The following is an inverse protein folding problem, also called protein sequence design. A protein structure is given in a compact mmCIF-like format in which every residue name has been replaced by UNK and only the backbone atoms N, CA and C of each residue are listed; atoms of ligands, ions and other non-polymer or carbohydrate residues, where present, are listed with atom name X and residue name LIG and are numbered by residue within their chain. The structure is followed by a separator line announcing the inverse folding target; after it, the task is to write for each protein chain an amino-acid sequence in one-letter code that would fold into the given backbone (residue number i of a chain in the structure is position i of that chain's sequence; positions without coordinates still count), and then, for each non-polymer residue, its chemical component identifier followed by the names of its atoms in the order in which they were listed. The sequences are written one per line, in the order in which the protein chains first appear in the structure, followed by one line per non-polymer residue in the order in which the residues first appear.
data_IF_907034482393
#
_entry.id   IF_907034482393
#
_cell.length_a   1.000
_cell.length_b   1.000
_cell.length_c   1.000
_cell.angle_alpha   90.00
_cell.angle_beta   90.00
_cell.angle_gamma   90.00
#
_symmetry.space_group_name_H-M   'P 1'
#
loop_
_entity.id
_entity.type
_entity.pdbx_description
1 polymer ?
#
# COMPACT_ATOMS: atom_id res chain seq x y z
N UNK A 1 25.34 -15.25 0.45
CA UNK A 1 24.60 -14.81 1.90
C UNK A 1 23.25 -15.57 1.32
N UNK A 2 22.97 -16.06 2.40
CA UNK A 2 21.47 -16.85 2.61
C UNK A 2 20.41 -15.94 3.02
N UNK A 3 19.28 -15.79 2.15
CA UNK A 3 18.48 -14.72 2.55
C UNK A 3 17.73 -15.08 3.89
N UNK A 4 18.04 -14.32 4.96
CA UNK A 4 17.78 -14.59 6.32
C UNK A 4 15.72 -14.30 6.27
N UNK A 5 15.02 -15.67 6.41
CA UNK A 5 13.86 -15.87 6.30
C UNK A 5 13.48 -15.26 7.72
N UNK A 6 12.68 -14.01 8.30
CA UNK A 6 12.46 -13.42 9.23
C UNK A 6 11.09 -14.94 9.99
N UNK A 7 11.37 -14.52 11.24
CA UNK A 7 10.61 -15.86 11.64
C UNK A 7 9.22 -15.58 11.71
N UNK A 8 8.20 -16.21 10.78
CA UNK A 8 6.74 -16.39 10.88
C UNK A 8 6.33 -16.82 12.46
N UNK A 9 5.58 -15.70 13.18
CA UNK A 9 4.49 -15.79 14.30
C UNK A 9 3.84 -16.13 14.15
N UNK A 10 3.26 -17.34 13.80
CA UNK A 10 2.18 -17.66 13.38
C UNK A 10 0.83 -17.35 15.10
N UNK A 11 0.11 -15.93 14.89
CA UNK A 11 -0.80 -16.25 15.38
C UNK A 11 -1.62 -17.43 15.57
N UNK A 12 -2.00 -17.50 17.03
CA UNK A 12 -2.89 -18.90 17.07
C UNK A 12 -4.15 -18.47 16.71
N UNK A 13 -5.07 -19.15 15.78
CA UNK A 13 -6.40 -19.04 14.79
C UNK A 13 -7.74 -19.21 16.07
N UNK A 14 -7.16 -19.30 17.37
CA UNK A 14 -8.90 -19.45 17.90
C UNK A 14 -9.02 -17.92 18.84
N UNK A 15 -8.34 -17.14 18.45
CA UNK A 15 -8.92 -16.22 19.14
C UNK A 15 -9.37 -14.96 18.69
N UNK A 16 -9.43 -15.31 17.19
CA UNK A 16 -10.31 -14.04 16.54
C UNK A 16 -11.96 -14.38 16.25
N UNK A 17 -12.53 -13.53 16.86
CA UNK A 17 -14.19 -14.00 17.33
C UNK A 17 -14.76 -13.96 15.76
N UNK A 18 -15.04 -15.09 15.03
CA UNK A 18 -15.29 -15.04 13.52
C UNK A 18 -14.19 -15.09 12.11
N UNK A 19 -14.46 -15.65 11.38
CA UNK A 19 -13.48 -15.47 10.03
C UNK A 19 -12.97 -13.74 9.84
N UNK A 20 -11.99 -13.56 9.60
CA UNK A 20 -11.77 -11.88 9.12
C UNK A 20 -11.26 -12.50 7.66
N UNK A 21 -11.09 -11.03 6.54
CA UNK A 21 -11.12 -11.06 5.53
C UNK A 21 -10.10 -9.76 5.47
N UNK A 22 -8.78 -9.46 4.38
CA UNK A 22 -8.56 -8.12 4.39
C UNK A 22 -8.98 -7.87 2.91
N UNK A 23 -9.09 -6.61 2.81
CA UNK A 23 -9.17 -6.08 1.79
C UNK A 23 -8.16 -4.77 1.42
N UNK A 24 -7.10 -4.71 0.29
CA UNK A 24 -6.46 -3.82 -0.24
C UNK A 24 -7.19 -3.04 -1.42
N UNK A 25 -7.49 -1.67 -1.06
CA UNK A 25 -8.30 -0.80 -1.92
C UNK A 25 -7.07 -0.06 -3.20
N UNK A 26 -7.63 -0.35 -4.37
CA UNK A 26 -6.30 0.02 -5.20
C UNK A 26 -7.45 0.32 -6.51
N UNK A 27 -8.16 0.91 -6.30
CA UNK A 27 -9.14 1.54 -7.58
C UNK A 27 -8.49 3.18 -7.96
N UNK A 28 -7.68 3.77 -7.29
CA UNK A 28 -7.34 5.01 -7.19
C UNK A 28 -6.99 4.92 -8.60
N UNK A 29 -7.12 6.15 -9.31
CA UNK A 29 -6.06 6.41 -10.52
C UNK A 29 -4.94 7.42 -10.32
N UNK A 30 -4.71 8.00 -8.80
CA UNK A 30 -3.47 8.62 -8.77
C UNK A 30 -3.23 9.59 -9.65
N UNK A 31 -4.13 10.41 -10.10
CA UNK A 31 -3.55 11.85 -10.40
C UNK A 31 -3.16 12.45 -10.54
N UNK A 32 -2.62 12.98 -8.85
CA UNK A 32 -1.25 13.64 -8.11
C UNK A 32 -0.16 13.08 -8.08
N UNK A 33 -0.15 11.73 -8.72
CA UNK A 33 1.57 10.83 -8.76
C UNK A 33 1.63 11.50 -10.11
N UNK A 34 1.24 11.81 -10.91
CA UNK A 34 1.60 12.15 -12.47
C UNK A 34 2.95 13.07 -12.19
N UNK A 35 3.80 12.64 -13.14
CA UNK A 35 4.09 11.43 -14.43
C UNK A 35 3.73 10.19 -14.20
N UNK A 36 4.11 9.68 -13.02
CA UNK A 36 4.72 8.34 -12.91
C UNK A 36 3.27 7.26 -12.81
N UNK A 37 2.11 7.67 -12.51
CA UNK A 37 0.48 7.15 -13.07
C UNK A 37 0.28 6.90 -14.18
N UNK A 38 0.87 7.82 -14.84
CA UNK A 38 0.77 7.56 -16.88
C UNK A 38 1.64 6.36 -17.00
N UNK A 39 2.71 6.11 -16.54
CA UNK A 39 3.57 4.94 -17.14
C UNK A 39 2.80 3.62 -16.61
N UNK A 40 2.08 3.81 -15.23
CA UNK A 40 1.73 2.26 -14.16
C UNK A 40 1.12 2.69 -13.36
N UNK A 41 -0.02 1.74 -13.19
CA UNK A 41 -1.28 2.09 -12.08
C UNK A 41 -0.40 2.33 -10.73
N UNK A 42 -0.77 3.10 -10.01
CA UNK A 42 -0.47 4.14 -8.47
C UNK A 42 -0.26 2.61 -7.74
N UNK A 43 -1.03 1.70 -7.84
CA UNK A 43 -0.79 0.18 -6.85
C UNK A 43 0.20 -0.58 -7.30
N UNK A 44 1.07 -0.29 -8.27
CA UNK A 44 1.81 -1.12 -8.97
C UNK A 44 3.01 -0.48 -9.43
N UNK A 45 2.87 0.95 -8.27
CA UNK A 45 4.25 1.71 -8.54
C UNK A 45 5.11 0.65 -7.29
N UNK A 46 6.32 0.66 -7.66
CA UNK A 46 7.51 0.06 -6.69
C UNK A 46 8.21 0.63 -5.35
N UNK A 47 7.79 0.61 -4.15
CA UNK A 47 8.73 1.17 -2.85
C UNK A 47 9.71 -0.01 -2.36
N UNK A 48 10.83 0.23 -2.30
CA UNK A 48 11.84 -1.06 -2.08
C UNK A 48 11.92 -2.01 -3.31
N UNK A 49 11.36 -1.62 -4.24
CA UNK A 49 11.27 -2.92 -5.56
C UNK A 49 10.12 -3.67 -5.16
N UNK A 50 9.22 -3.47 -4.54
CA UNK A 50 8.19 -4.38 -4.28
C UNK A 50 6.76 -2.99 -4.50
N UNK A 51 6.14 -3.95 -5.58
CA UNK A 51 4.77 -2.65 -5.66
C UNK A 51 3.81 -2.61 -4.44
N UNK A 52 3.22 -1.40 -4.47
CA UNK A 52 2.80 -0.63 -3.28
C UNK A 52 1.37 -2.00 -3.13
N UNK A 53 1.13 -2.51 -3.69
CA UNK A 53 -0.03 -3.17 -3.42
C UNK A 53 0.34 -4.61 -3.04
N UNK A 54 1.13 -4.89 -3.40
CA UNK A 54 1.74 -6.28 -2.36
C UNK A 54 2.74 -6.15 -0.85
N UNK A 55 3.04 -4.61 -0.93
CA UNK A 55 2.75 -4.50 0.20
C UNK A 55 1.98 -4.07 1.26
N UNK A 56 1.03 -4.12 0.58
CA UNK A 56 -0.28 -3.58 1.62
C UNK A 56 -1.22 -4.84 1.47
N UNK A 57 -1.15 -6.12 0.51
CA UNK A 57 -1.09 -7.66 0.71
C UNK A 57 -0.23 -8.46 1.55
N UNK A 58 1.01 -7.96 1.93
CA UNK A 58 1.92 -8.84 3.01
C UNK A 58 1.28 -8.40 4.43
N UNK A 59 1.22 -7.54 4.41
CA UNK A 59 0.49 -6.40 6.39
C UNK A 59 -1.23 -7.41 6.27
N UNK A 60 -1.89 -7.29 5.32
CA UNK A 60 -2.71 -7.98 5.21
C UNK A 60 -2.61 -9.81 5.76
N UNK A 61 -2.12 -10.26 4.99
CA UNK A 61 -1.67 -11.90 5.21
C UNK A 61 -0.96 -12.01 6.83
N UNK A 62 -0.34 -11.19 7.04
CA UNK A 62 -0.10 -11.67 8.61
C UNK A 62 -1.36 -11.51 9.31
N UNK A 63 -2.27 -10.88 8.96
CA UNK A 63 -3.90 -11.07 10.03
C UNK A 63 -4.74 -11.70 9.06
N UNK A 64 -4.70 -12.11 8.04
CA UNK A 64 -5.42 -13.26 7.30
C UNK A 64 -5.21 -13.52 5.97
N UNK A 65 -5.74 -15.18 6.11
CA UNK A 65 -4.95 -15.27 4.73
C UNK A 65 -6.18 -15.62 3.47
N UNK A 66 -7.58 -14.77 3.94
CA UNK A 66 -8.17 -14.55 3.18
C UNK A 66 -8.08 -13.09 2.23
N UNK A 67 -7.73 -12.72 1.21
CA UNK A 67 -7.41 -11.21 0.93
C UNK A 67 -8.31 -10.66 -0.41
N UNK A 68 -8.75 -9.67 -0.70
CA UNK A 68 -8.72 -9.31 -1.68
C UNK A 68 -8.23 -7.95 -2.42
N UNK A 69 -8.24 -7.60 -3.38
CA UNK A 69 -7.86 -6.31 -4.10
C UNK A 69 -9.16 -5.96 -5.03
N UNK A 70 -9.84 -4.38 -4.63
CA UNK A 70 -10.34 -3.91 -5.97
C UNK A 70 -9.17 -3.26 -6.76
N UNK A 71 -9.85 -2.87 -7.87
CA UNK A 71 -9.31 -2.79 -9.36
C UNK A 71 -10.21 -1.64 -9.97
N UNK A 72 -10.19 -0.37 -10.77
CA UNK A 72 -10.85 0.52 -11.43
C UNK A 72 -9.81 0.63 -12.64
N UNK A 73 -9.22 1.88 -12.41
CA UNK A 73 -7.83 2.23 -13.31
C UNK A 73 -7.01 0.98 -13.53
N UNK A 74 -6.93 0.67 -14.69
CA UNK A 74 -5.94 0.16 -15.11
C UNK A 74 -6.34 -1.29 -15.00
N UNK A 75 -7.19 -1.87 -14.41
CA UNK A 75 -7.85 -2.80 -13.56
C UNK A 75 -7.03 -4.29 -14.49
N UNK A 76 -6.91 -4.11 -15.52
CA UNK A 76 -6.23 -5.56 -16.32
C UNK A 76 -4.97 -5.78 -16.00
N UNK A 77 -4.41 -4.80 -15.70
CA UNK A 77 -2.71 -4.95 -15.37
C UNK A 77 -2.57 -5.12 -13.93
N UNK A 78 -3.39 -4.38 -12.94
CA UNK A 78 -3.61 -4.68 -11.58
C UNK A 78 -4.24 -6.46 -11.46
N UNK A 79 -5.17 -6.89 -12.43
CA UNK A 79 -5.46 -8.03 -12.15
C UNK A 79 -4.23 -8.83 -12.05
N UNK A 80 -3.91 -8.99 -13.63
CA UNK A 80 -2.53 -9.95 -14.44
C UNK A 80 -1.52 -9.98 -13.34
N UNK A 81 -1.28 -8.69 -12.27
CA UNK A 81 -0.16 -9.00 -11.96
C UNK A 81 -0.14 -9.26 -10.23
N UNK A 82 -1.80 -9.59 -9.92
CA UNK A 82 -1.91 -9.84 -8.78
C UNK A 82 -1.85 -11.74 -9.31
N UNK A 83 -2.46 -11.81 -10.81
CA UNK A 83 -2.72 -13.49 -11.02
C UNK A 83 -0.75 -13.65 -11.13
N UNK A 84 -0.04 -13.41 -11.44
CA UNK A 84 1.39 -13.35 -11.48
C UNK A 84 2.31 -13.82 -10.51
N UNK A 85 1.88 -12.97 -8.91
CA UNK A 85 2.59 -12.97 -8.04
C UNK A 85 2.07 -13.56 -7.00
N UNK A 86 0.42 -13.43 -6.55
CA UNK A 86 -0.42 -14.33 -5.92
C UNK A 86 -1.01 -15.48 -6.13
N UNK A 87 -0.75 -15.84 -7.32
CA UNK A 87 -1.36 -17.17 -7.97
C UNK A 87 -2.87 -17.67 -7.80
N UNK A 88 -3.41 -16.51 -7.01
CA UNK A 88 -4.83 -17.69 -7.29
C UNK A 88 -5.32 -17.01 -5.23
N UNK A 89 -4.42 -16.53 -4.30
CA UNK A 89 -4.96 -16.77 -3.38
C UNK A 89 -5.48 -15.14 -3.09
N UNK A 90 -5.66 -14.62 -3.91
CA UNK A 90 -6.27 -12.89 -3.78
C UNK A 90 -7.10 -12.76 -4.74
N UNK A 91 -8.64 -12.48 -4.40
CA UNK A 91 -9.23 -12.08 -4.99
C UNK A 91 -9.50 -10.38 -5.71
N UNK A 92 -9.55 -10.91 -7.34
CA UNK A 92 -9.83 -9.39 -7.61
C UNK A 92 -11.03 -8.87 -8.04
N UNK A 93 -11.55 -7.98 -7.38
CA UNK A 93 -12.81 -7.12 -7.75
C UNK A 93 -12.76 -6.07 -8.35
N UNK A 94 -13.26 -6.22 -10.13
CA UNK A 94 -13.24 -5.28 -11.00
C UNK A 94 -14.42 -4.17 -10.91
N UNK A 95 -14.30 -3.09 -10.93
CA UNK A 95 -15.20 -1.97 -10.98
C UNK A 95 -15.02 -1.47 -12.30
N UNK A 96 -16.39 -1.51 -13.14
CA UNK A 96 -16.91 -1.04 -14.19
C UNK A 96 -17.37 -0.18 -14.24
N UNK A 97 -17.02 0.89 -15.21
CA UNK A 97 -18.34 2.33 -14.95
C UNK A 97 -17.32 3.34 -14.10
N UNK A 98 -17.56 4.23 -13.16
CA UNK A 98 -17.57 5.04 -11.92
C UNK A 98 -16.69 3.90 -11.25
N UNK A 99 -15.44 4.84 -10.59
CA UNK A 99 -14.93 3.99 -9.50
C UNK A 99 -15.81 4.18 -8.00
N UNK A 100 -15.81 3.49 -7.32
CA UNK A 100 -16.56 3.27 -6.75
C UNK A 100 -16.40 3.33 -4.85
N UNK A 101 -15.17 4.52 -4.96
CA UNK A 101 -14.61 4.66 -3.52
C UNK A 101 -14.67 3.90 -2.28
N UNK A 102 -14.38 4.02 -1.42
CA UNK A 102 -13.88 3.37 -0.59
C UNK A 102 -15.16 2.26 0.26
N UNK A 103 -16.21 2.75 0.24
CA UNK A 103 -17.24 2.36 0.67
C UNK A 103 -18.23 0.96 -0.25
N UNK A 104 -18.00 1.77 -1.66
CA UNK A 104 -18.74 1.05 -3.18
C UNK A 104 -18.34 -0.19 -2.81
N UNK A 105 -17.03 0.17 -2.96
CA UNK A 105 -15.74 -1.19 -3.10
C UNK A 105 -15.62 -2.47 -2.38
N UNK A 106 -16.73 -2.23 -0.90
CA UNK A 106 -16.85 -3.05 0.04
C UNK A 106 -18.37 -3.31 -0.13
N UNK A 107 -19.45 -2.83 -0.29
CA UNK A 107 -20.57 -3.08 -0.96
C UNK A 107 -20.58 -4.32 -2.24
N UNK A 108 -19.50 -3.67 -3.49
CA UNK A 108 -19.35 -4.98 -4.18
C UNK A 108 -18.76 -5.94 -3.71
N UNK A 109 -17.88 -5.64 -2.76
CA UNK A 109 -16.96 -7.62 -2.18
C UNK A 109 -17.63 -7.90 -1.33
N UNK A 110 -19.26 -7.58 -1.19
CA UNK A 110 -20.13 -8.12 -0.28
C UNK A 110 -20.34 -9.73 0.00
N UNK A 111 -20.87 -10.25 -1.43
CA UNK A 111 -20.80 -12.12 -1.83
C UNK A 111 -19.68 -12.38 -1.19
N UNK A 112 -18.58 -11.86 -1.50
CA UNK A 112 -17.06 -12.34 -0.88
C UNK A 112 -16.86 -12.31 0.57
N UNK A 113 -17.15 -11.17 0.75
CA UNK A 113 -16.73 -10.84 2.79
C UNK A 113 -18.25 -11.96 3.50
N UNK A 114 -19.13 -12.26 2.70
CA UNK A 114 -19.94 -13.40 3.60
C UNK A 114 -20.08 -13.29 4.34
N UNK A 115 -20.64 -12.44 5.85
CA UNK A 115 -20.28 -12.65 6.89
C UNK A 115 -19.08 -12.68 7.78
N UNK A 116 -18.25 -12.04 7.47
CA UNK A 116 -17.35 -12.00 8.10
C UNK A 116 -16.74 -10.45 8.78
N UNK A 117 -15.85 -10.39 9.32
CA UNK A 117 -15.30 -8.87 9.46
C UNK A 117 -14.12 -8.59 8.80
N UNK A 118 -14.07 -7.34 8.17
CA UNK A 118 -12.99 -6.62 7.05
C UNK A 118 -11.88 -6.14 7.91
N UNK A 119 -10.74 -6.60 7.46
CA UNK A 119 -9.59 -5.44 7.78
C UNK A 119 -9.55 -4.81 6.13
N UNK A 120 -9.54 -2.90 6.34
CA UNK A 120 -9.42 -2.60 4.92
C UNK A 120 -7.86 -1.87 5.23
N UNK A 121 -7.21 -1.77 4.17
CA UNK A 121 -5.90 -1.07 4.08
C UNK A 121 -6.33 -0.33 2.63
N UNK A 122 -4.93 1.04 2.33
CA UNK A 122 -5.22 1.50 1.04
C UNK A 122 -3.94 0.91 0.14
N UNK A 123 -4.31 0.31 -0.67
CA UNK A 123 -2.71 0.10 -1.76
C UNK A 123 -1.74 0.97 -2.40
N UNK A 124 -2.14 2.23 -1.88
CA UNK A 124 -1.75 3.49 -2.56
C UNK A 124 -0.87 4.26 -1.14
N UNK A 125 -0.65 3.82 0.08
CA UNK A 125 0.57 4.23 0.84
C UNK A 125 1.21 2.94 1.41
N UNK A 126 2.58 3.51 1.67
CA UNK A 126 3.72 2.54 2.62
C UNK A 126 3.77 2.70 3.76
N UNK A 127 3.42 1.54 4.39
CA UNK A 127 4.15 1.46 6.18
C UNK A 127 4.68 0.26 6.70
N UNK A 128 5.83 0.19 7.22
CA UNK A 128 6.70 -1.22 7.15
C UNK A 128 5.55 -1.85 8.41
N UNK A 129 4.62 -1.37 9.46
CA UNK A 129 4.53 -1.49 10.46
C UNK A 129 2.86 -3.12 9.95
N UNK A 130 3.42 -3.09 11.26
CA UNK A 130 1.78 -4.55 11.58
C UNK A 130 0.57 -4.02 11.83
N UNK A 131 0.28 -4.26 11.38
CA UNK A 131 -2.10 -4.26 11.33
C UNK A 131 -2.32 -4.96 12.54
N UNK A 132 -1.80 -6.07 14.03
CA UNK A 132 -2.08 -6.18 14.87
C UNK A 132 -2.51 -5.53 15.93
N UNK A 133 -2.20 -4.04 15.96
CA UNK A 133 -2.46 -3.61 16.98
C UNK A 133 -4.16 -3.12 16.47
N UNK A 134 -4.20 -3.57 15.43
CA UNK A 134 -5.79 -2.97 14.73
C UNK A 134 -6.52 -3.92 15.01
N UNK A 135 -6.56 -5.49 15.03
CA UNK A 135 -7.23 -6.95 15.42
C UNK A 135 -6.97 -7.18 16.18
N UNK A 136 -5.88 -7.22 17.20
CA UNK A 136 -5.54 -7.91 18.44
C UNK A 136 -6.64 -7.51 19.46
N UNK A 137 -7.10 -8.49 20.19
CA UNK A 137 -8.55 -7.93 21.33
C UNK A 137 -9.98 -7.53 20.12
N UNK A 138 -9.50 -7.23 18.98
CA UNK A 138 -11.11 -6.90 18.29
C UNK A 138 -12.22 -8.16 18.72
N UNK A 139 -13.27 -7.30 19.02
CA UNK A 139 -14.40 -8.14 18.90
C UNK A 139 -15.60 -8.53 18.67
N UNK A 140 -15.08 -8.65 16.91
CA UNK A 140 -15.83 -8.43 15.71
C UNK A 140 -17.15 -7.23 15.44
N UNK A 141 -17.20 -6.64 16.67
CA UNK A 141 -18.75 -5.50 16.51
C UNK A 141 -18.44 -4.46 16.20
N UNK A 142 -17.07 -3.71 16.97
CA UNK A 142 -16.60 -2.75 17.01
C UNK A 142 -16.27 -1.96 15.72
N UNK A 143 -16.18 -1.04 15.29
CA UNK A 143 -15.63 0.06 14.46
C UNK A 143 -14.59 0.16 14.46
N UNK A 144 -13.23 -0.18 14.37
CA UNK A 144 -11.82 0.44 14.56
C UNK A 144 -10.87 1.29 13.29
N UNK A 145 -10.49 2.32 13.66
CA UNK A 145 -9.73 2.99 12.70
C UNK A 145 -8.25 2.88 13.42
N UNK A 146 -7.13 2.71 12.43
CA UNK A 146 -6.03 2.95 13.04
C UNK A 146 -5.59 4.12 12.31
N UNK A 147 -4.96 5.16 12.92
CA UNK A 147 -4.51 6.94 12.94
C UNK A 147 -3.63 6.97 13.07
N UNK A 148 -2.55 7.27 11.96
CA UNK A 148 -1.08 8.35 11.94
C UNK A 148 -0.98 9.06 12.62
N UNK A 149 -0.16 9.15 14.07
CA UNK A 149 0.14 10.51 14.57
C UNK A 149 -0.85 10.24 16.12
N UNK A 150 -0.51 11.56 16.98
CA UNK A 150 -1.02 11.35 17.99
C UNK A 150 -2.64 12.52 17.70
N UNK A 151 -2.79 12.89 16.34
CA UNK A 151 -4.11 13.57 16.53
C UNK A 151 -5.53 13.28 16.24
N UNK A 152 -5.61 11.74 16.64
CA UNK A 152 -6.93 11.57 16.63
C UNK A 152 -7.36 11.71 15.17
N UNK A 153 -8.84 10.71 15.20
CA UNK A 153 -9.81 11.00 14.19
C UNK A 153 -10.71 12.17 14.05
N UNK A 154 -10.68 12.61 12.79
CA UNK A 154 -10.81 13.42 11.98
C UNK A 154 -10.68 13.81 10.37
N UNK A 155 -11.70 15.08 9.56
CA UNK A 155 -11.37 15.57 8.02
C UNK A 155 -10.11 15.05 7.96
N UNK A 156 -8.88 15.12 8.53
CA UNK A 156 -7.70 15.59 7.59
C UNK A 156 -7.11 14.16 8.44
N UNK A 157 -7.83 13.25 9.37
CA UNK A 157 -6.62 11.82 10.02
C UNK A 157 -6.02 11.19 9.19
N UNK A 158 -4.80 10.40 8.74
CA UNK A 158 -4.38 9.93 8.06
C UNK A 158 -4.71 8.40 8.53
N UNK A 159 -4.95 7.92 7.22
CA UNK A 159 -5.85 6.70 7.91
C UNK A 159 -4.80 5.69 7.12
N UNK A 160 -4.44 4.62 8.49
CA UNK A 160 -3.18 3.58 8.09
C UNK A 160 -4.27 2.39 7.77
N UNK A 161 -5.47 2.05 8.47
CA UNK A 161 -6.39 0.65 8.65
C UNK A 161 -7.72 1.47 9.11
N UNK A 162 -8.56 0.14 8.61
CA UNK A 162 -9.58 0.06 9.65
C UNK A 162 -10.07 -1.65 9.61
N UNK A 163 -11.02 -1.94 10.55
CA UNK A 163 -11.46 -3.10 11.25
C UNK A 163 -13.16 -2.50 10.66
N UNK A 164 -13.82 -3.45 10.53
CA UNK A 164 -15.05 -3.03 10.02
C UNK A 164 -16.24 -4.74 10.36
N UNK A 165 -17.15 -4.47 11.27
CA UNK A 165 -18.08 -5.87 11.47
C UNK A 165 -19.02 -5.67 10.28
N UNK A 166 -19.42 -7.25 9.97
CA UNK A 166 -20.53 -7.67 9.48
C UNK A 166 -21.16 -6.86 9.26
N UNK A 167 -21.75 -6.55 10.50
CA UNK A 167 -23.14 -5.81 10.45
C UNK A 167 -23.04 -4.17 10.13
N UNK A 168 -21.94 -3.74 10.00
CA UNK A 168 -22.00 -2.71 9.03
C UNK A 168 -21.24 -2.87 7.08
N UNK A 169 -20.89 -3.58 7.17
CA UNK A 169 -20.26 -4.38 5.78
C UNK A 169 -21.54 -4.08 4.90
N UNK A 170 -22.44 -5.18 5.26
CA UNK A 170 -23.87 -5.88 4.57
C UNK A 170 -24.60 -4.80 4.15
N UNK A 171 -24.56 -3.48 4.93
CA UNK A 171 -25.87 -2.35 4.62
C UNK A 171 -25.05 -1.26 3.77
N UNK A 172 -23.68 -1.62 3.31
CA UNK A 172 -23.05 -0.75 2.61
C UNK A 172 -23.97 -0.62 0.69
N UNK A 173 -24.17 0.97 0.15
CA UNK A 173 -24.82 0.73 -0.51
C UNK A 173 -22.80 0.33 -1.65
N UNK A 174 -23.77 0.22 -3.02
CA UNK A 174 -22.65 -0.52 -4.42
C UNK A 174 -22.88 0.65 -5.01
N UNK A 175 -22.03 1.92 -4.91
CA UNK A 175 -22.58 3.33 -5.34
C UNK A 175 -21.65 4.26 -4.92
N UNK A 176 -20.82 5.01 -6.17
CA UNK A 176 -19.34 5.57 -5.70
C UNK A 176 -19.55 6.72 -4.23
N UNK A 177 -18.60 6.07 -3.08
CA UNK A 177 -18.88 6.40 -1.77
C UNK A 177 -17.42 6.18 -1.20
N UNK A 178 -17.09 7.31 -0.15
CA UNK A 178 -16.35 6.83 1.03
C UNK A 178 -16.52 6.58 2.36
N UNK A 179 -15.90 5.76 2.97
CA UNK A 179 -15.89 4.84 4.35
C UNK A 179 -15.83 6.42 5.52
N UNK A 180 -15.45 7.13 4.93
CA UNK A 180 -15.13 8.12 5.91
C UNK A 180 -16.73 9.05 5.99
N UNK A 181 -17.02 9.29 4.97
CA UNK A 181 -19.13 9.54 4.71
C UNK A 181 -20.12 9.17 5.11
N UNK A 182 -20.03 7.60 5.45
CA UNK A 182 -21.13 7.00 5.44
C UNK A 182 -20.79 5.64 6.19
N UNK A 183 -19.84 5.81 7.17
CA UNK A 183 -19.40 4.92 8.20
C UNK A 183 -18.52 5.87 9.44
N UNK A 184 -17.59 6.27 9.22
CA UNK A 184 -16.72 6.47 10.40
C UNK A 184 -17.00 8.07 10.93
N UNK A 185 -17.50 8.72 10.11
CA UNK A 185 -17.42 10.28 10.51
C UNK A 185 -19.30 10.40 11.43
N UNK A 186 -20.22 9.33 10.89
CA UNK A 186 -21.13 8.91 12.38
C UNK A 186 -20.98 8.23 13.27
N UNK A 187 -20.17 7.25 13.31
CA UNK A 187 -19.70 6.40 14.30
C UNK A 187 -18.97 7.04 15.57
N UNK A 188 -18.15 7.99 14.86
CA UNK A 188 -17.25 8.38 15.99
C UNK A 188 -17.99 9.81 16.51
N UNK A 189 -19.19 10.64 15.60
CA UNK A 189 -19.85 11.05 16.33
C UNK A 189 -21.14 10.48 17.60
N UNK A 190 -21.42 9.16 17.21
CA UNK A 190 -21.88 8.69 18.29
C UNK A 190 -21.21 8.28 19.20
N UNK A 191 -20.03 8.05 19.90
CA UNK A 191 -18.77 7.36 20.39
C UNK A 191 -18.77 5.38 20.00
N UNK A 192 -19.26 5.49 19.04
CA UNK A 192 -18.96 3.84 18.60
C UNK A 192 -18.01 3.30 17.90
N UNK A 193 -17.08 4.44 17.63
CA UNK A 193 -15.73 4.55 16.81
C UNK A 193 -14.45 4.35 17.50
N UNK A 194 -13.44 3.21 17.61
CA UNK A 194 -12.25 3.51 18.66
C UNK A 194 -11.30 3.51 17.67
N UNK A 195 -10.62 4.37 18.03
CA UNK A 195 -9.47 4.75 17.68
C UNK A 195 -8.12 4.26 18.13
N UNK A 196 -6.74 3.80 17.03
CA UNK A 196 -5.93 3.29 17.36
C UNK A 196 -4.55 4.03 17.06
N UNK A 197 -4.11 4.98 18.06
CA UNK A 197 -3.14 4.90 17.22
C UNK A 197 -1.73 4.15 16.38
N UNK A 198 -0.63 4.98 15.56
CA UNK A 198 -0.12 4.27 14.91
C UNK A 198 1.13 5.59 15.15
N UNK A 199 1.98 4.89 15.55
CA UNK A 199 3.36 6.18 15.62
C UNK A 199 4.36 5.24 14.90
N UNK A 200 4.04 4.60 13.93
CA UNK A 200 5.33 3.79 13.09
C UNK A 200 5.51 5.12 11.41
N UNK A 201 6.21 4.46 11.11
CA UNK A 201 6.05 4.82 9.32
C UNK A 201 4.92 5.00 8.63
N UNK A 202 4.37 5.76 8.23
CA UNK A 202 2.98 5.54 7.16
C UNK A 202 3.38 6.75 6.31
N UNK A 203 3.64 6.48 5.11
CA UNK A 203 3.04 7.73 4.15
C UNK A 203 2.39 7.59 2.99
N UNK A 204 1.36 8.08 2.85
CA UNK A 204 0.22 7.78 1.33
C UNK A 204 1.45 8.80 0.02
N UNK A 205 1.58 7.56 -0.80
CA UNK A 205 2.36 8.20 -2.28
C UNK A 205 1.80 8.74 -3.21
N UNK A 206 0.48 10.10 -2.35
CA UNK A 206 -0.12 10.65 -3.41
C UNK A 206 0.39 11.52 -4.45
N UNK A 207 1.99 12.14 -4.16
CA UNK A 207 2.66 12.98 -4.87
C UNK A 207 3.80 12.51 -5.33
N UNK A 208 4.74 12.45 -6.57
CA UNK A 208 5.89 12.16 -6.65
C UNK A 208 7.29 12.58 -5.33
N UNK A 209 6.79 13.35 -4.72
CA UNK A 209 7.66 13.73 -3.60
C UNK A 209 7.06 12.75 -2.22
N UNK A 210 6.00 12.47 -1.99
CA UNK A 210 5.73 11.33 -1.18
C UNK A 210 5.95 10.29 -1.40
N UNK A 211 6.13 9.97 -2.49
CA UNK A 211 6.67 8.36 -3.41
C UNK A 211 8.34 8.47 -3.50
N UNK A 212 9.02 9.51 -3.68
CA UNK A 212 10.26 9.41 -3.46
C UNK A 212 11.01 9.20 -1.79
N UNK A 213 10.33 10.40 -1.06
CA UNK A 213 9.94 9.81 0.88
C UNK A 213 9.73 8.68 0.88
N UNK A 214 8.93 7.76 0.50
CA UNK A 214 8.46 6.32 0.97
C UNK A 214 10.35 5.48 0.54
N UNK A 215 9.87 5.54 -0.84
CA UNK A 215 11.40 5.07 -1.01
C UNK A 215 12.65 5.01 -0.36
N UNK A 216 12.71 6.94 0.15
CA UNK A 216 14.03 6.82 0.97
C UNK A 216 13.85 6.39 2.14
N UNK A 217 12.86 5.74 2.63
CA UNK A 217 12.34 6.07 4.20
C UNK A 217 12.38 4.04 3.96
N UNK A 218 11.79 3.59 2.80
CA UNK A 218 12.43 2.44 2.82
C UNK A 218 13.86 1.92 2.58
N UNK A 219 14.66 2.40 1.94
CA UNK A 219 16.10 2.33 1.84
C UNK A 219 16.84 2.70 3.42
N UNK A 220 16.45 3.08 4.05
CA UNK A 220 16.65 3.67 5.00
C UNK A 220 16.69 2.75 5.84
N UNK A 221 15.57 2.28 6.04
CA UNK A 221 15.44 0.83 7.29
C UNK A 221 15.93 -0.32 6.62
N UNK A 222 16.44 -0.06 5.39
CA UNK A 222 17.38 -1.91 4.92
C UNK A 222 18.59 -1.33 5.37
N UNK A 223 19.02 -0.48 5.64
CA UNK A 223 20.59 -0.08 6.27
C UNK A 223 20.87 1.46 5.19
N UNK A 224 21.41 1.40 3.82
CA UNK A 224 21.58 2.53 2.75
C UNK A 224 20.99 2.23 1.49
N UNK A 225 21.13 1.34 0.80
CA UNK A 225 20.57 1.82 -0.87
C UNK A 225 19.91 0.25 -0.76
N UNK A 226 18.77 -0.04 -1.29
CA UNK A 226 17.97 -1.35 -2.20
C UNK A 226 18.62 -1.44 -3.52
N UNK A 227 18.53 -2.86 -3.79
CA UNK A 227 19.48 -3.22 -5.26
C UNK A 227 18.59 -4.17 -5.54
N UNK A 228 17.57 -3.91 -6.55
CA UNK A 228 16.63 -5.02 -7.19
C UNK A 228 17.44 -6.23 -8.35
N UNK A 229 17.35 -7.47 -7.85
CA UNK A 229 17.72 -8.44 -8.72
C UNK A 229 18.01 -8.05 -10.28
N UNK A 230 19.68 -8.70 -10.91
CA UNK A 230 20.62 -7.69 -11.49
C UNK A 230 20.45 -6.76 -12.30
N UNK A 231 20.28 -5.84 -11.09
CA UNK A 231 20.91 -4.69 -11.69
C UNK A 231 22.41 -4.60 -11.45
N UNK A 232 22.94 -3.73 -12.59
CA UNK A 232 24.72 -4.09 -12.79
C UNK A 232 24.63 -2.16 -12.62
N UNK A 233 26.17 -2.51 -11.59
CA UNK A 233 26.39 -0.94 -11.16
C UNK A 233 28.16 -0.97 -11.73
N UNK A 234 28.51 0.31 -12.11
CA UNK A 234 30.20 0.71 -12.45
C UNK A 234 30.44 0.43 -11.03
N UNK A 235 32.01 -0.05 -11.21
CA UNK A 235 32.60 0.48 -10.11
C UNK A 235 32.96 2.05 -10.17
N UNK A 236 33.34 2.22 -8.96
CA UNK A 236 33.33 3.81 -8.33
C UNK A 236 31.94 5.25 -8.36
N UNK A 237 30.96 4.26 -8.74
CA UNK A 237 29.44 5.26 -8.61
C UNK A 237 29.02 5.05 -7.08
N UNK A 238 28.46 6.45 -6.94
CA UNK A 238 27.84 6.78 -5.44
C UNK A 238 26.64 6.10 -5.73
N UNK A 239 25.97 5.50 -4.92
CA UNK A 239 24.55 5.02 -4.46
C UNK A 239 24.60 5.21 -3.02
N UNK A 240 23.75 6.31 -2.54
CA UNK A 240 23.32 6.18 -0.99
C UNK A 240 22.04 7.08 -1.02
N UNK A 241 21.54 6.12 -0.38
CA UNK A 241 19.81 6.09 0.47
C UNK A 241 18.94 6.50 -0.76
N UNK A 242 19.22 5.03 -1.65
CA UNK A 242 18.40 5.23 -3.34
C UNK A 242 17.95 3.62 -3.33
N UNK A 243 16.93 3.41 -4.03
CA UNK A 243 16.80 2.48 -4.79
C UNK A 243 16.57 2.16 -6.27
N UNK A 244 17.87 0.92 -6.24
CA UNK A 244 17.81 0.35 -7.67
C UNK A 244 16.81 -0.55 -8.05
N UNK A 245 16.10 -0.31 -9.31
CA UNK A 245 15.21 -1.41 -9.52
C UNK A 245 16.01 -2.61 -10.11
N UNK A 246 15.10 -3.50 -10.43
CA UNK A 246 15.55 -4.51 -11.18
C UNK A 246 15.88 -4.60 -12.27
N UNK A 247 17.07 -4.88 -12.81
CA UNK A 247 17.45 -4.86 -14.41
C UNK A 247 17.98 -3.75 -14.78
N UNK A 248 18.05 -2.80 -13.94
CA UNK A 248 18.78 -1.21 -14.02
C UNK A 248 20.26 -1.39 -14.05
N UNK A 249 20.70 -0.58 -15.08
CA UNK A 249 21.71 -0.20 -15.47
C UNK A 249 22.52 0.81 -15.33
N UNK A 250 23.40 1.38 -13.86
CA UNK A 250 23.53 2.67 -13.45
C UNK A 250 25.32 2.53 -13.61
N UNK A 251 25.54 3.20 -14.11
CA UNK A 251 27.11 3.64 -14.54
C UNK A 251 27.58 5.55 -14.28
N UNK A 252 26.33 6.34 -13.38
CA UNK A 252 26.56 7.25 -12.95
C UNK A 252 26.05 7.48 -11.44
N UNK A 253 25.98 8.42 -10.90
CA UNK A 253 26.04 8.58 -9.09
C UNK A 253 24.57 8.82 -9.14
N UNK A 254 23.70 8.23 -8.02
CA UNK A 254 22.71 8.10 -7.45
C UNK A 254 22.11 8.05 -6.05
N UNK A 255 21.80 9.18 -5.72
CA UNK A 255 21.87 9.71 -4.59
C UNK A 255 20.44 10.58 -3.95
N UNK A 256 19.99 9.76 -3.10
CA UNK A 256 18.27 10.14 -2.38
C UNK A 256 17.36 9.89 -3.65
N UNK A 257 17.74 8.90 -4.11
CA UNK A 257 16.82 8.76 -5.91
C UNK A 257 16.70 7.46 -5.58
N UNK A 258 15.45 6.94 -6.87
CA UNK A 258 14.79 6.04 -7.47
C UNK A 258 15.16 5.58 -9.05
N UNK A 259 15.70 4.84 -8.91
CA UNK A 259 15.55 4.30 -10.57
C UNK A 259 14.75 2.98 -10.87
N UNK A 260 13.63 3.01 -11.16
CA UNK A 260 12.61 2.09 -11.52
C UNK A 260 13.34 1.04 -12.47
N UNK A 261 12.57 -0.46 -12.53
CA UNK A 261 13.59 -1.73 -13.21
C UNK A 261 13.94 -1.34 -14.69
N UNK A 262 14.56 -1.89 -15.59
CA UNK A 262 15.11 -1.87 -16.57
C UNK A 262 15.47 -0.19 -16.59
N UNK A 263 15.67 0.70 -16.00
CA UNK A 263 16.07 2.03 -16.43
C UNK A 263 17.16 2.33 -16.61
N UNK A 264 18.00 3.24 -16.55
CA UNK A 264 19.35 3.54 -16.95
C UNK A 264 20.16 4.67 -16.70
N UNK A 265 20.95 4.86 -16.12
CA UNK A 265 21.92 6.54 -15.41
C UNK A 265 22.76 5.95 -16.21
N UNK A 266 23.66 7.02 -16.87
CA UNK A 266 24.72 7.13 -17.83
C UNK A 266 25.67 7.55 -16.61
N UNK A 267 27.10 7.34 -17.75
CA UNK A 267 28.66 7.48 -17.71
C UNK A 267 28.34 8.96 -17.19
N UNK A 268 28.67 9.64 -15.84
CA UNK A 268 28.69 11.06 -15.91
C UNK A 268 27.45 12.02 -15.41
N UNK A 269 26.75 11.24 -15.46
CA UNK A 269 25.03 11.53 -14.97
C UNK A 269 25.16 11.51 -13.63
N UNK A 270 24.36 12.31 -12.56
CA UNK A 270 24.28 12.44 -11.62
C UNK A 270 22.41 12.75 -11.11
N UNK A 271 21.58 11.54 -10.68
CA UNK A 271 20.67 12.10 -9.98
C UNK A 271 20.77 12.42 -8.52
N UNK A 272 20.01 13.16 -8.22
CA UNK A 272 20.12 13.34 -6.67
C UNK A 272 18.62 14.21 -6.60
N UNK A 273 17.85 13.35 -5.94
CA UNK A 273 16.21 14.11 -5.26
C UNK A 273 15.37 13.60 -6.37
N UNK A 274 15.65 12.42 -7.24
CA UNK A 274 15.22 11.99 -8.52
C UNK A 274 14.34 10.94 -8.40
N UNK A 275 13.68 10.93 -9.76
CA UNK A 275 12.67 9.39 -9.88
C UNK A 275 13.37 8.96 -11.23
N UNK A 276 13.63 8.39 -11.42
CA UNK A 276 14.15 7.73 -12.96
C UNK A 276 13.07 6.61 -13.79
N UNK A 277 12.18 7.01 -14.51
CA UNK A 277 10.87 6.31 -14.48
C UNK A 277 10.38 6.28 -15.69
N UNK A 278 11.62 5.80 -16.82
CA UNK A 278 11.27 6.42 -18.43
C UNK A 278 12.20 7.76 -18.66
N UNK A 279 11.42 8.87 -17.83
CA UNK A 279 11.73 10.34 -18.12
C UNK A 279 12.18 10.55 -16.41
N UNK A 280 13.20 11.29 -16.39
CA UNK A 280 13.79 11.42 -14.80
C UNK A 280 12.75 12.46 -14.60
N UNK A 281 12.56 12.71 -13.20
CA UNK A 281 11.70 13.59 -12.75
C UNK A 281 12.44 13.82 -10.94
N UNK A 282 12.51 15.12 -11.44
CA UNK A 282 13.49 16.09 -9.95
C UNK A 282 12.24 15.88 -8.92
N UNK A 283 12.64 16.10 -7.75
CA UNK A 283 11.66 16.07 -6.86
C UNK A 283 12.28 17.35 -5.73
N UNK A 284 11.45 18.35 -5.46
CA UNK A 284 12.24 19.12 -4.79
C UNK A 284 13.72 20.27 -5.08
N UNK A 285 14.30 21.03 -4.24
CA UNK A 285 14.95 21.86 -4.59
C UNK A 285 16.32 20.92 -4.06
N UNK A 286 17.45 21.10 -5.13
CA UNK A 286 18.87 20.30 -5.06
C UNK A 286 19.50 20.67 -4.08
#
# INVERSE_FOLDING_TARGET
MEPVAAPAHRISRRDLGGDLVGVALAAGAGTRLAPLSGLRPKALCPVGNRALVDLALDRLGHVTPNMAVNAHHFADEVRRHIDQEWGGAVTVSTESGEALGTAGALARLRPWINGRGTVVVNADSWSPTSLAPLVDGWDGRSIRVMVNGDGGFGPRARIVASTLPWSVTKDLAEQPTGLYEVVWQEAFARGELEVVTHNGPFIDCGTPLDYLEANLAAATIHGSAILGAGAVIEDGVDISRSVIGVGARINGDVVNSVVWPNQSVARGERLIRSIRAGTSVTVGPL
#
